data_IF_304054078868
#
_entry.id   IF_304054078868
#
_cell.length_a   1.000
_cell.length_b   1.000
_cell.length_c   1.000
_cell.angle_alpha   90.00
_cell.angle_beta   90.00
_cell.angle_gamma   90.00
#
_symmetry.space_group_name_H-M   'P 1'
#
loop_
_entity.id
_entity.type
_entity.pdbx_description
1 polymer ?
#
# COMPACT_ATOMS: atom_id res chain seq x y z
N UNK A 1 -4.40 -21.55 8.03
CA UNK A 1 -4.38 -21.42 7.08
C UNK A 1 -3.94 -20.48 6.70
N UNK A 2 -2.42 -20.31 5.87
CA UNK A 2 -2.23 -19.02 5.37
C UNK A 2 -2.59 -18.36 3.98
N UNK A 3 -2.36 -16.87 3.71
CA UNK A 3 -2.88 -16.30 3.12
C UNK A 3 -1.57 -15.14 2.67
N UNK A 4 -1.32 -15.15 1.39
CA UNK A 4 0.04 -14.26 0.27
C UNK A 4 -0.52 -13.79 -0.56
N UNK A 5 -0.11 -12.45 -0.34
CA UNK A 5 -0.57 -10.74 -0.76
C UNK A 5 0.62 -10.55 -1.56
N UNK A 6 0.68 -9.60 -2.67
CA UNK A 6 1.34 -8.97 -3.26
C UNK A 6 0.69 -7.66 -3.76
N UNK A 7 1.51 -6.75 -3.12
CA UNK A 7 0.82 -4.93 -2.97
C UNK A 7 2.32 -4.42 -4.27
N UNK A 8 1.70 -3.80 -5.33
CA UNK A 8 2.13 -2.95 -6.15
C UNK A 8 2.14 -1.95 -6.91
N UNK A 9 2.39 -0.60 -6.26
CA UNK A 9 2.24 0.42 -7.18
C UNK A 9 2.81 0.20 -8.35
N UNK A 10 1.62 0.09 -9.56
CA UNK A 10 1.94 0.07 -10.95
C UNK A 10 2.38 1.59 -11.78
N UNK A 11 2.79 2.30 -11.08
CA UNK A 11 2.94 4.12 -11.62
C UNK A 11 2.42 4.83 -12.99
N UNK A 12 1.12 4.16 -12.93
CA UNK A 12 -0.24 4.54 -14.08
C UNK A 12 0.04 3.99 -15.31
N UNK A 13 1.22 3.31 -15.27
CA UNK A 13 1.34 3.01 -17.24
C UNK A 13 -0.06 2.11 -17.69
N UNK A 14 -0.04 2.65 -18.61
CA UNK A 14 -1.15 2.27 -19.88
C UNK A 14 -0.54 1.17 -20.64
N UNK A 15 1.20 1.33 -21.49
CA UNK A 15 1.50 0.64 -22.40
C UNK A 15 2.32 -0.66 -21.91
N UNK A 16 2.18 -0.51 -20.40
CA UNK A 16 3.80 -2.06 -20.02
C UNK A 16 2.56 -2.52 -19.42
N UNK A 17 1.20 -2.46 -19.69
CA UNK A 17 0.40 -3.46 -18.57
C UNK A 17 0.39 -4.95 -19.01
N UNK A 18 0.58 -5.22 -19.81
CA UNK A 18 0.85 -6.65 -20.34
C UNK A 18 2.07 -7.05 -19.92
N UNK A 19 3.05 -6.26 -19.17
CA UNK A 19 4.40 -6.93 -19.46
C UNK A 19 4.86 -6.86 -17.54
N UNK A 20 3.69 -6.17 -17.36
CA UNK A 20 3.44 -5.90 -15.46
C UNK A 20 2.51 -6.99 -15.26
N UNK A 21 2.09 -7.24 -15.86
CA UNK A 21 0.87 -8.13 -15.74
C UNK A 21 1.62 -9.46 -16.04
N UNK A 22 2.10 -9.83 -16.92
CA UNK A 22 2.77 -11.19 -16.96
C UNK A 22 3.70 -11.59 -15.66
N UNK A 23 4.34 -10.56 -15.31
CA UNK A 23 5.46 -10.82 -14.35
C UNK A 23 4.74 -11.06 -12.71
N UNK A 24 3.35 -10.24 -12.56
CA UNK A 24 2.37 -10.26 -11.27
C UNK A 24 1.62 -11.70 -11.53
N UNK A 25 1.37 -12.23 -12.59
CA UNK A 25 0.25 -13.18 -13.32
C UNK A 25 1.31 -14.71 -12.97
N UNK A 26 2.53 -14.67 -13.01
CA UNK A 26 3.90 -15.81 -12.65
C UNK A 26 3.80 -16.07 -11.41
N UNK A 27 3.42 -15.16 -10.31
CA UNK A 27 3.49 -15.76 -8.97
C UNK A 27 2.27 -16.54 -8.60
N UNK A 28 2.39 -17.72 -9.19
CA UNK A 28 1.18 -18.47 -8.89
C UNK A 28 1.54 -18.95 -7.22
N UNK A 29 2.35 -18.72 -6.09
CA UNK A 29 2.15 -18.63 -5.02
C UNK A 29 1.35 -17.56 -4.29
N UNK A 30 1.11 -16.39 -5.43
CA UNK A 30 0.06 -15.02 -4.27
C UNK A 30 -1.39 -15.51 -4.27
N UNK A 31 -2.20 -15.25 -3.49
CA UNK A 31 -3.71 -15.68 -3.13
C UNK A 31 -4.16 -14.02 -3.48
N UNK A 32 -3.66 -13.30 -3.12
CA UNK A 32 -4.71 -11.59 -2.97
C UNK A 32 -3.42 -10.81 -3.58
N UNK A 33 -3.91 -10.04 -4.80
CA UNK A 33 -3.16 -8.94 -4.96
C UNK A 33 -3.70 -7.97 -4.95
N UNK A 34 -2.78 -6.46 -4.56
CA UNK A 34 -3.31 -5.70 -4.51
C UNK A 34 -2.28 -4.39 -5.07
N UNK A 35 -2.79 -3.18 -6.40
CA UNK A 35 -2.10 -2.58 -7.24
C UNK A 35 -2.90 -1.37 -7.05
N UNK A 36 -1.86 -0.50 -6.92
CA UNK A 36 -1.86 1.11 -7.10
C UNK A 36 -1.82 1.94 -8.05
N UNK A 37 -2.04 2.63 -8.33
CA UNK A 37 -1.61 3.19 -9.72
C UNK A 37 -2.27 3.08 -10.56
N UNK A 38 -3.90 2.35 -10.83
CA UNK A 38 -4.37 1.50 -12.00
C UNK A 38 -5.39 2.46 -12.60
N UNK A 39 -4.76 2.54 -13.54
CA UNK A 39 -5.64 4.08 -14.77
C UNK A 39 -7.16 3.17 -14.74
N UNK A 40 -7.93 4.09 -14.69
CA UNK A 40 -9.36 3.78 -15.54
C UNK A 40 -8.56 3.33 -16.71
N UNK A 41 -8.68 3.32 -17.99
CA UNK A 41 -8.31 2.92 -19.18
C UNK A 41 -7.44 2.04 -19.28
N UNK A 42 -6.60 1.69 -18.24
CA UNK A 42 -5.90 -0.19 -18.14
C UNK A 42 -6.39 -0.89 -17.14
N UNK A 43 -7.60 -0.68 -16.65
CA UNK A 43 -8.82 -1.60 -15.69
C UNK A 43 -8.71 -2.58 -16.47
N UNK A 44 -9.23 -2.77 -17.76
CA UNK A 44 -10.00 -3.52 -18.20
C UNK A 44 -8.88 -4.78 -18.67
N UNK A 45 -7.67 -4.35 -19.23
CA UNK A 45 -6.69 -5.10 -19.37
C UNK A 45 -6.31 -6.14 -18.43
N UNK A 46 -5.80 -5.42 -17.14
CA UNK A 46 -5.62 -5.69 -15.63
C UNK A 46 -6.26 -6.62 -15.02
N UNK A 47 -7.96 -6.23 -15.03
CA UNK A 47 -9.11 -7.19 -15.01
C UNK A 47 -8.44 -8.26 -15.73
N UNK A 48 -8.96 -8.59 -16.95
CA UNK A 48 -9.11 -9.78 -18.02
C UNK A 48 -7.55 -10.50 -17.87
N UNK A 49 -6.15 -9.55 -17.79
CA UNK A 49 -4.94 -10.57 -17.35
C UNK A 49 -4.97 -11.75 -16.17
N UNK A 50 -5.48 -11.14 -15.03
CA UNK A 50 -5.66 -11.55 -13.45
C UNK A 50 -6.84 -12.53 -13.70
N UNK A 51 -7.91 -12.16 -14.18
CA UNK A 51 -9.17 -13.48 -14.18
C UNK A 51 -8.72 -14.63 -14.64
N UNK A 52 -7.93 -14.23 -16.25
CA UNK A 52 -7.24 -15.58 -17.07
C UNK A 52 -6.50 -16.60 -16.15
N UNK A 53 -5.03 -15.62 -15.28
CA UNK A 53 -4.45 -16.38 -14.40
C UNK A 53 -5.20 -16.85 -13.12
N UNK A 54 -6.39 -16.78 -13.05
CA UNK A 54 -7.03 -17.44 -11.92
C UNK A 54 -7.58 -16.57 -10.53
N UNK A 55 -7.33 -14.96 -10.67
CA UNK A 55 -7.82 -14.11 -9.91
C UNK A 55 -9.20 -13.10 -10.33
N UNK A 56 -9.56 -14.13 -9.82
CA UNK A 56 -11.29 -14.00 -11.02
C UNK A 56 -12.21 -13.19 -10.18
N UNK A 57 -12.48 -13.03 -8.77
CA UNK A 57 -12.46 -11.79 -7.90
C UNK A 57 -12.26 -10.66 -7.80
N UNK A 58 -12.83 -9.71 -8.37
CA UNK A 58 -11.84 -8.27 -8.41
C UNK A 58 -12.99 -7.35 -7.78
N UNK A 59 -12.26 -6.60 -7.15
CA UNK A 59 -12.87 -5.32 -6.58
C UNK A 59 -11.72 -3.83 -7.03
N UNK A 60 -12.27 -2.93 -7.59
CA UNK A 60 -11.57 -1.65 -8.58
C UNK A 60 -12.39 -0.62 -8.02
N UNK A 61 -11.51 0.32 -6.82
CA UNK A 61 -12.33 1.94 -6.58
C UNK A 61 -12.08 2.47 -8.39
N UNK A 62 -13.01 2.46 -8.75
CA UNK A 62 -13.19 3.54 -9.69
C UNK A 62 -12.60 4.90 -9.48
N UNK A 63 -11.67 6.00 -10.08
CA UNK A 63 -11.64 7.02 -10.33
C UNK A 63 -12.68 7.88 -10.52
N UNK A 64 -13.13 9.13 -10.36
CA UNK A 64 -13.92 9.93 -11.01
C UNK A 64 -13.49 10.15 -12.35
N UNK A 65 -14.32 10.04 -13.43
CA UNK A 65 -14.21 9.95 -15.10
C UNK A 65 -13.54 11.19 -15.63
N UNK A 66 -14.24 12.59 -14.74
CA UNK A 66 -13.64 13.90 -15.06
C UNK A 66 -12.53 15.11 -14.60
N UNK A 67 -11.88 13.88 -14.00
CA UNK A 67 -10.77 15.17 -13.19
C UNK A 67 -9.64 14.39 -13.90
N UNK A 68 -8.46 14.99 -14.46
CA UNK A 68 -7.19 14.12 -14.88
C UNK A 68 -6.36 13.76 -13.72
N UNK A 69 -6.37 14.75 -12.65
CA UNK A 69 -5.62 14.30 -11.45
C UNK A 69 -5.79 13.31 -10.57
N UNK A 70 -7.09 12.84 -10.98
CA UNK A 70 -8.04 11.73 -10.23
C UNK A 70 -8.28 10.20 -11.28
N UNK A 71 -6.91 10.08 -11.71
CA UNK A 71 -7.25 8.88 -13.33
C UNK A 71 -6.22 7.70 -12.18
N UNK A 72 -6.06 7.48 -11.17
CA UNK A 72 -5.73 6.94 -10.61
C UNK A 72 -6.64 5.46 -9.24
N UNK A 73 -6.78 4.62 -9.82
CA UNK A 73 -7.49 3.39 -8.66
C UNK A 73 -6.45 2.64 -8.23
N UNK A 74 -7.31 1.78 -7.27
CA UNK A 74 -6.58 0.90 -6.37
C UNK A 74 -7.38 -0.34 -6.84
N UNK A 75 -6.82 -1.38 -7.10
CA UNK A 75 -7.59 -2.91 -7.91
C UNK A 75 -7.21 -3.65 -6.37
N UNK A 76 -7.95 -4.62 -6.02
CA UNK A 76 -8.17 -5.91 -4.91
C UNK A 76 -8.26 -6.77 -6.37
N UNK A 77 -7.64 -8.04 -6.30
CA UNK A 77 -7.89 -8.82 -6.97
C UNK A 77 -7.06 -10.42 -6.18
N UNK A 78 -8.14 -11.27 -6.26
CA UNK A 78 -8.29 -12.64 -5.05
C UNK A 78 -8.26 -13.75 -5.99
N UNK A 79 -7.99 -15.06 -5.58
CA UNK A 79 -8.44 -16.19 -6.25
C UNK A 79 -9.65 -17.22 -6.05
N UNK A 80 -9.61 -16.91 -4.58
CA UNK A 80 -10.79 -16.88 -3.47
C UNK A 80 -12.20 -16.07 -3.73
N UNK A 81 -13.28 -15.77 -3.23
CA UNK A 81 -14.53 -14.96 -2.67
C UNK A 81 -13.84 -13.60 -2.37
N UNK A 82 -14.05 -12.66 -3.03
CA UNK A 82 -14.15 -11.64 -1.75
C UNK A 82 -15.74 -10.35 -2.35
N UNK A 83 -15.86 -9.92 -0.80
CA UNK A 83 -16.80 -9.26 -0.98
C UNK A 83 -16.33 -7.67 -0.67
N UNK A 84 -16.33 -6.95 -1.31
CA UNK A 84 -16.46 -5.27 -1.24
C UNK A 84 -16.66 -4.51 0.11
N UNK A 85 -16.00 -3.83 0.87
CA UNK A 85 -16.42 -2.94 1.86
C UNK A 85 -16.80 -1.51 1.54
N UNK A 86 -17.43 -0.78 2.45
CA UNK A 86 -17.51 0.41 2.38
C UNK A 86 -16.56 1.45 2.48
N UNK A 87 -16.01 1.92 1.31
CA UNK A 87 -15.07 3.22 1.42
C UNK A 87 -14.84 3.80 2.70
N UNK A 88 -13.83 4.43 3.38
CA UNK A 88 -13.34 5.10 4.77
C UNK A 88 -14.10 6.38 4.46
N UNK A 89 -15.19 6.58 5.25
CA UNK A 89 -15.72 8.22 4.79
C UNK A 89 -14.61 9.42 5.31
N UNK A 90 -15.32 10.28 4.41
CA UNK A 90 -14.07 11.51 4.55
C UNK A 90 -12.83 11.50 3.70
N UNK A 91 -12.82 10.56 3.23
CA UNK A 91 -11.47 10.27 2.12
C UNK A 91 -11.70 11.39 0.95
N UNK A 92 -10.52 12.79 0.79
CA UNK A 92 -10.61 13.82 -0.18
C UNK A 92 -10.72 12.66 -1.51
N UNK A 93 -9.82 11.34 -1.64
CA UNK A 93 -9.77 10.76 -2.90
C UNK A 93 -10.18 9.00 -2.61
N UNK A 94 -11.52 8.74 -2.45
CA UNK A 94 -12.06 7.98 -2.34
C UNK A 94 -11.59 6.82 -3.04
N UNK A 95 -11.32 6.91 -4.21
CA UNK A 95 -10.73 5.85 -5.58
C UNK A 95 -9.34 5.43 -5.27
N UNK A 96 -8.48 6.48 -4.27
CA UNK A 96 -7.50 5.92 -3.61
C UNK A 96 -7.42 4.36 -2.91
N UNK A 97 -8.54 4.44 -2.68
CA UNK A 97 -8.41 3.32 -1.43
C UNK A 97 -9.71 1.95 -1.75
N UNK A 98 -8.98 0.87 -1.62
CA UNK A 98 -10.24 -0.38 -2.00
C UNK A 98 -10.40 -1.01 -0.67
N UNK A 99 -11.25 -1.86 -0.11
CA UNK A 99 -11.36 -2.60 0.78
C UNK A 99 -12.31 -3.77 0.64
N UNK A 100 -11.78 -5.22 1.21
CA UNK A 100 -12.71 -6.43 0.90
C UNK A 100 -12.53 -7.18 2.10
N UNK A 101 -13.62 -8.28 2.15
CA UNK A 101 -13.63 -9.04 3.24
C UNK A 101 -13.35 -10.32 2.56
N UNK A 102 -12.37 -11.49 2.92
CA UNK A 102 -11.91 -12.57 2.63
C UNK A 102 -12.82 -13.50 3.05
N UNK A 103 -14.16 -14.01 2.68
CA UNK A 103 -14.86 -15.11 3.79
C UNK A 103 -13.93 -16.17 3.93
N UNK A 104 -13.14 -16.77 2.90
CA UNK A 104 -12.99 -17.88 3.50
C UNK A 104 -11.52 -17.86 4.14
N UNK A 105 -10.55 -16.57 4.35
CA UNK A 105 -9.67 -16.32 4.62
C UNK A 105 -9.84 -15.96 6.37
N UNK A 106 -11.04 -15.35 6.35
CA UNK A 106 -11.83 -15.16 7.66
C UNK A 106 -11.01 -13.63 8.02
N UNK A 107 -10.27 -12.64 7.00
CA UNK A 107 -10.21 -11.45 7.29
C UNK A 107 -10.33 -10.29 6.27
N UNK A 108 -9.88 -9.00 6.80
CA UNK A 108 -10.38 -7.89 5.66
C UNK A 108 -8.79 -7.21 5.21
N UNK A 109 -8.78 -6.97 3.80
CA UNK A 109 -8.06 -6.52 3.19
C UNK A 109 -8.21 -4.86 2.85
N UNK A 110 -7.56 -4.22 3.00
CA UNK A 110 -7.06 -2.77 3.11
C UNK A 110 -6.01 -2.38 2.08
N UNK A 111 -6.28 -2.26 0.69
CA UNK A 111 -5.59 -1.47 0.21
C UNK A 111 -5.23 0.24 -0.16
N UNK A 112 -4.54 1.01 0.14
CA UNK A 112 -4.11 2.14 -0.03
C UNK A 112 -3.12 2.83 -0.99
N UNK A 113 -3.35 4.05 -1.75
CA UNK A 113 -2.59 4.73 -2.22
C UNK A 113 -2.52 5.93 -1.56
N UNK A 114 -1.74 6.46 -0.49
CA UNK A 114 -1.48 7.52 0.22
C UNK A 114 -1.31 9.21 -0.93
N UNK A 115 -1.78 9.85 -0.91
CA UNK A 115 -1.71 11.54 -2.43
C UNK A 115 -0.39 11.58 -1.60
N UNK A 116 0.38 12.15 -2.67
CA UNK A 116 1.78 12.66 -2.12
C UNK A 116 1.38 14.21 -1.84
N UNK A 117 2.49 15.03 -0.43
CA UNK A 117 2.22 16.06 -0.10
C UNK A 117 1.44 17.59 -1.29
N UNK A 118 0.61 17.39 -1.22
CA UNK A 118 0.32 18.74 -2.10
C UNK A 118 0.38 19.84 -0.69
N UNK A 119 0.60 21.18 -0.90
CA UNK A 119 0.72 22.20 -0.23
C UNK A 119 -0.02 22.55 0.16
N UNK A 120 -1.22 23.02 -0.44
CA UNK A 120 -2.22 23.88 -0.12
C UNK A 120 -3.56 22.85 0.33
N UNK A 121 -4.11 21.47 0.04
CA UNK A 121 -5.21 20.69 -0.04
C UNK A 121 -5.34 19.86 0.95
N UNK A 122 -4.28 19.62 1.51
CA UNK A 122 -4.09 18.75 2.61
C UNK A 122 -4.71 17.59 2.58
N UNK A 123 -5.02 16.87 1.65
CA UNK A 123 -5.34 15.97 1.07
C UNK A 123 -4.93 14.22 1.35
N UNK A 124 -3.31 14.48 1.56
CA UNK A 124 -2.54 13.32 2.09
C UNK A 124 -2.59 13.22 3.57
N UNK A 125 -2.73 14.32 4.03
CA UNK A 125 -3.09 14.96 5.67
C UNK A 125 -4.40 14.23 6.07
N UNK A 126 -5.62 14.67 5.47
CA UNK A 126 -6.74 14.18 5.36
C UNK A 126 -6.72 12.74 5.13
N UNK A 127 -6.05 12.36 4.63
CA UNK A 127 -6.29 10.87 4.39
C UNK A 127 -5.76 10.33 5.04
N UNK A 128 -4.64 10.48 5.55
CA UNK A 128 -3.78 9.58 6.38
C UNK A 128 -4.65 9.67 8.01
N UNK A 129 -5.07 10.59 8.12
CA UNK A 129 -5.93 11.02 9.24
C UNK A 129 -7.02 9.93 9.19
N UNK A 130 -7.99 9.88 8.58
CA UNK A 130 -8.95 9.22 8.41
C UNK A 130 -8.86 7.57 7.87
N UNK A 131 -7.97 7.13 7.83
CA UNK A 131 -7.17 5.70 7.46
C UNK A 131 -6.77 5.52 8.69
N UNK A 132 -5.90 6.41 9.61
CA UNK A 132 -5.80 6.22 10.74
C UNK A 132 -6.47 5.84 12.14
N UNK A 133 -7.75 6.63 11.84
CA UNK A 133 -8.91 6.57 12.89
C UNK A 133 -9.87 5.10 12.39
N UNK A 134 -10.08 5.20 11.05
CA UNK A 134 -11.06 3.93 10.69
C UNK A 134 -10.09 2.56 11.24
N UNK A 135 -8.90 2.19 11.08
CA UNK A 135 -7.85 1.29 11.05
C UNK A 135 -7.60 1.66 12.37
N UNK A 136 -7.07 2.37 13.38
CA UNK A 136 -6.49 2.41 14.47
C UNK A 136 -7.60 1.43 15.29
N UNK A 137 -7.17 0.83 16.63
CA UNK A 137 -7.39 0.17 17.49
C UNK A 137 -7.61 -1.13 16.99
N UNK A 138 -8.31 -2.41 17.98
CA UNK A 138 -8.90 -3.40 18.02
C UNK A 138 -9.57 -3.43 16.67
N UNK A 139 -9.73 -4.57 16.12
CA UNK A 139 -10.95 -5.16 15.32
C UNK A 139 -10.84 -6.57 14.34
N UNK A 140 -11.55 -7.05 13.45
CA UNK A 140 -11.31 -8.18 12.77
C UNK A 140 -9.69 -8.30 12.53
N UNK A 141 -9.19 -9.30 12.46
CA UNK A 141 -7.62 -9.94 11.67
C UNK A 141 -7.82 -9.36 10.15
N UNK A 142 -7.31 -8.37 9.70
CA UNK A 142 -6.91 -7.78 8.88
C UNK A 142 -5.40 -7.38 8.00
N UNK A 143 -5.11 -6.98 7.18
CA UNK A 143 -4.38 -6.47 5.94
C UNK A 143 -4.30 -4.94 5.26
N UNK A 144 -3.27 -3.99 6.19
CA UNK A 144 -3.83 -3.10 5.34
C UNK A 144 -2.22 -3.17 4.17
N UNK A 145 -2.41 -2.83 2.98
CA UNK A 145 -1.20 -2.77 1.66
C UNK A 145 -1.09 -1.72 1.05
N UNK A 146 0.58 -0.95 0.21
CA UNK A 146 -0.19 -0.06 -0.39
C UNK A 146 1.18 0.85 -0.28
N UNK A 147 1.16 1.90 -1.52
CA UNK A 147 1.79 3.40 -1.16
C UNK A 147 1.14 3.65 0.16
N UNK A 148 1.73 4.44 1.16
CA UNK A 148 1.08 5.42 2.05
C UNK A 148 2.52 6.45 1.49
N UNK A 149 3.03 6.86 0.50
CA UNK A 149 3.96 7.85 0.14
C UNK A 149 4.73 8.55 1.48
N UNK A 150 5.07 7.47 2.77
CA UNK A 150 5.52 7.87 4.05
C UNK A 150 6.35 6.66 4.59
N UNK A 151 7.29 6.99 5.54
CA UNK A 151 8.32 8.21 6.40
C UNK A 151 8.83 8.26 5.25
N UNK A 152 9.74 9.85 5.43
CA UNK A 152 10.92 9.94 5.17
C UNK A 152 12.49 9.41 5.32
N UNK A 153 11.79 8.82 6.66
CA UNK A 153 13.26 8.25 7.26
C UNK A 153 13.01 7.76 8.01
N UNK A 154 13.88 6.37 8.54
CA UNK A 154 13.39 5.15 9.22
C UNK A 154 14.89 5.03 10.16
N UNK A 155 15.08 5.30 11.33
CA UNK A 155 16.77 4.78 11.90
C UNK A 155 16.87 3.21 12.28
N UNK A 156 17.93 2.91 12.25
CA UNK A 156 18.30 1.12 13.07
C UNK A 156 17.67 1.23 14.10
N UNK A 157 17.74 2.35 14.79
CA UNK A 157 16.75 2.02 16.60
C UNK A 157 15.54 2.21 16.50
N UNK A 158 15.00 2.22 15.38
CA UNK A 158 12.96 2.46 15.04
C UNK A 158 12.29 3.54 15.20
N UNK A 159 13.56 4.86 15.20
CA UNK A 159 13.34 6.69 15.30
C UNK A 159 12.45 6.69 14.09
N UNK A 160 11.35 6.95 13.63
CA UNK A 160 10.79 7.67 12.03
C UNK A 160 10.78 8.97 12.15
N UNK A 161 10.77 9.01 10.81
CA UNK A 161 10.69 10.78 10.32
C UNK A 161 10.07 11.27 9.37
N UNK A 162 8.71 11.80 9.64
CA UNK A 162 8.18 12.68 8.17
C UNK A 162 8.48 12.82 7.55
N UNK A 163 7.99 13.21 5.99
CA UNK A 163 8.73 14.23 4.87
C UNK A 163 7.62 16.35 5.31
N UNK A 164 7.27 15.78 6.52
CA UNK A 164 7.34 17.48 7.30
C UNK A 164 8.46 17.93 8.24
N UNK A 165 9.37 17.08 8.10
CA UNK A 165 10.56 17.48 8.93
C UNK A 165 12.12 17.33 8.14
N UNK A 166 12.62 18.29 8.51
CA UNK A 166 14.23 18.30 8.16
C UNK A 166 14.78 16.91 8.50
N UNK A 167 15.96 16.93 8.06
CA UNK A 167 17.50 15.88 8.43
C UNK A 167 17.47 16.11 9.99
N UNK A 168 17.30 17.77 10.04
CA UNK A 168 17.96 18.13 11.51
C UNK A 168 16.57 17.99 12.46
N UNK A 169 15.29 17.45 12.07
CA UNK A 169 14.16 17.58 13.00
C UNK A 169 13.23 18.79 13.36
N UNK A 170 13.83 19.80 12.27
CA UNK A 170 12.87 20.99 12.38
C UNK A 170 11.61 21.08 10.98
N UNK A 171 10.57 21.90 11.08
CA UNK A 171 9.39 21.62 10.36
C UNK A 171 10.21 22.68 8.86
N UNK A 172 9.58 21.84 7.75
CA UNK A 172 10.52 22.13 6.74
C UNK A 172 9.08 23.19 6.33
N UNK A 173 9.23 24.27 5.76
CA UNK A 173 8.87 25.55 5.56
C UNK A 173 7.04 24.94 4.26
N UNK A 174 6.38 25.17 4.56
CA UNK A 174 5.22 25.07 4.04
C UNK A 174 4.05 23.89 4.46
N UNK A 175 4.90 23.45 5.86
CA UNK A 175 4.73 22.12 6.74
C UNK A 175 4.12 22.43 7.96
N UNK A 176 2.87 21.68 8.33
CA UNK A 176 3.28 22.09 9.83
C UNK A 176 2.94 20.88 10.59
N UNK A 177 2.79 20.75 12.02
CA UNK A 177 2.74 19.47 12.98
C UNK A 177 1.54 18.77 12.74
N UNK A 178 0.51 19.13 12.00
CA UNK A 178 -0.18 18.12 11.89
C UNK A 178 -0.29 17.26 10.44
N UNK A 179 0.85 17.73 9.44
CA UNK A 179 1.39 16.99 8.76
C UNK A 179 2.39 15.92 9.11
N UNK A 180 3.26 16.65 10.23
CA UNK A 180 3.80 15.50 11.16
C UNK A 180 3.55 14.24 12.01
N UNK A 181 2.29 14.84 12.53
CA UNK A 181 1.27 14.21 13.40
C UNK A 181 0.38 12.70 12.36
N UNK A 182 0.12 13.39 10.93
CA UNK A 182 -0.55 12.25 10.16
C UNK A 182 0.24 12.06 9.79
N UNK A 183 1.37 11.54 9.27
CA UNK A 183 2.35 10.95 8.78
C UNK A 183 2.48 9.94 9.75
N UNK A 184 2.94 10.18 11.10
CA UNK A 184 3.47 9.08 12.01
C UNK A 184 2.24 8.47 12.98
N UNK A 185 1.40 8.82 12.92
CA UNK A 185 0.21 8.27 12.86
C UNK A 185 -0.05 7.35 12.06
N UNK A 186 0.08 7.41 10.82
CA UNK A 186 0.06 5.92 10.02
C UNK A 186 1.47 4.99 10.43
N UNK A 187 2.72 5.41 10.03
CA UNK A 187 3.92 4.74 9.87
C UNK A 187 4.47 5.72 11.05
N UNK A 188 5.24 5.44 12.10
CA UNK A 188 4.88 3.65 12.49
C UNK A 188 3.36 3.76 13.37
N UNK A 189 2.83 4.63 13.41
CA UNK A 189 1.35 5.03 14.18
C UNK A 189 0.03 3.76 14.38
N UNK A 190 0.24 2.97 13.30
CA UNK A 190 -0.53 2.17 13.49
C UNK A 190 -0.07 0.86 14.16
N UNK A 191 1.36 0.58 13.71
CA UNK A 191 2.27 -0.80 14.89
C UNK A 191 2.92 -0.36 16.26
N UNK A 192 2.05 1.21 16.54
CA UNK A 192 3.21 1.99 17.58
C UNK A 192 1.60 1.14 18.63
N UNK A 193 0.24 1.46 19.06
CA UNK A 193 -0.52 0.69 19.80
C UNK A 193 -0.49 -0.76 19.96
N UNK A 194 0.34 -1.59 18.97
CA UNK A 194 0.29 -2.96 19.14
C UNK A 194 -0.99 -3.36 18.15
N UNK A 195 -1.84 -2.45 17.78
CA UNK A 195 -2.85 -3.90 17.45
C UNK A 195 -2.44 -3.84 15.98
N UNK A 196 -1.64 -3.70 14.94
CA UNK A 196 -0.88 -3.60 13.82
C UNK A 196 0.98 -4.06 13.92
N UNK A 197 1.24 -4.90 13.30
CA UNK A 197 2.40 -5.18 13.02
C UNK A 197 2.79 -4.79 11.88
N UNK A 198 3.70 -4.15 11.28
CA UNK A 198 4.52 -3.94 10.40
C UNK A 198 4.86 -5.09 10.05
N UNK A 199 4.74 -5.28 8.61
CA UNK A 199 5.56 -7.12 8.52
C UNK A 199 6.52 -7.19 7.95
N UNK A 200 7.35 -6.01 6.71
CA UNK A 200 8.98 -6.03 6.93
C UNK A 200 10.00 -6.18 8.17
N UNK A 201 8.85 -5.08 9.18
CA UNK A 201 9.83 -4.37 10.38
C UNK A 201 9.86 -5.63 11.27
N UNK A 202 8.26 -6.68 11.14
CA UNK A 202 8.05 -8.09 11.90
C UNK A 202 9.70 -9.02 11.77
N UNK A 203 10.05 -8.60 10.51
CA UNK A 203 10.48 -10.20 9.58
C UNK A 203 12.01 -9.50 9.91
N UNK A 204 12.52 -8.70 9.69
CA UNK A 204 13.66 -8.02 9.58
C UNK A 204 14.02 -6.79 10.33
N UNK A 205 13.65 -6.54 11.54
CA UNK A 205 13.59 -5.05 12.22
C UNK A 205 14.63 -3.99 10.97
N UNK A 206 14.54 -2.95 12.13
CA UNK A 206 15.19 -1.66 11.86
C UNK A 206 16.62 -1.48 10.76
N UNK A 207 17.25 -2.65 11.18
CA UNK A 207 18.77 -2.74 10.82
C UNK A 207 18.47 -3.16 9.13
N UNK A 208 17.63 -3.27 8.24
CA UNK A 208 17.30 -3.87 7.28
C UNK A 208 17.05 -2.31 6.10
N UNK A 209 18.10 -2.11 4.96
CA UNK A 209 17.31 -0.91 4.69
C UNK A 209 16.89 -1.16 3.33
N UNK A 210 16.44 -1.56 2.89
CA UNK A 210 15.45 -1.82 1.71
C UNK A 210 14.39 -0.50 1.22
N UNK A 211 14.23 0.04 0.09
CA UNK A 211 13.96 1.02 -0.44
C UNK A 211 12.83 0.36 -1.26
N UNK A 212 11.68 0.77 -1.72
CA UNK A 212 10.16 -0.06 -2.49
C UNK A 212 10.44 1.42 -3.15
N UNK A 213 10.68 2.56 -3.24
CA UNK A 213 10.50 3.19 -4.25
C UNK A 213 12.19 3.83 -4.45
N UNK A 214 12.51 4.62 -5.78
CA UNK A 214 13.78 5.09 -5.83
C UNK A 214 13.96 6.12 -6.62
N UNK A 215 14.40 7.44 -6.44
CA UNK A 215 14.56 8.23 -7.90
C UNK A 215 14.95 7.49 -8.97
N UNK A 216 14.74 8.41 -10.65
CA UNK A 216 15.08 7.94 -11.23
C UNK A 216 16.66 8.15 -11.86
N UNK A 217 17.71 8.89 -11.01
CA UNK A 217 18.76 8.28 -10.74
C UNK A 217 19.38 7.39 -10.05
N UNK A 218 18.21 6.62 -9.11
CA UNK A 218 19.16 5.30 -8.26
C UNK A 218 19.45 5.51 -7.40
N UNK A 219 20.43 6.90 -7.00
CA UNK A 219 21.01 6.82 -5.45
C UNK A 219 20.44 7.21 -3.96
N UNK A 220 19.13 7.57 -4.26
CA UNK A 220 17.92 7.61 -3.15
C UNK A 220 17.32 7.23 -3.37
N UNK A 221 15.94 6.86 -2.34
CA UNK A 221 14.75 6.15 -2.02
C UNK A 221 14.24 6.27 -0.87
N UNK A 222 12.94 5.96 -0.52
CA UNK A 222 12.33 5.80 0.47
C UNK A 222 11.50 4.27 0.50
N UNK A 223 11.60 3.92 1.80
CA UNK A 223 10.23 2.49 1.95
C UNK A 223 9.16 3.57 2.07
N UNK A 224 8.19 3.97 0.83
CA UNK A 224 6.99 4.11 0.63
C UNK A 224 5.57 2.89 0.80
N UNK A 225 6.06 1.43 0.42
CA UNK A 225 5.26 0.37 0.32
C UNK A 225 5.16 -0.32 1.68
N UNK A 226 4.10 -0.80 2.31
CA UNK A 226 4.16 -1.14 3.13
C UNK A 226 3.34 -2.49 3.51
N UNK A 227 3.16 -3.08 4.49
CA UNK A 227 2.22 -4.36 4.82
C UNK A 227 1.76 -4.25 6.19
N UNK A 228 0.84 -3.70 6.71
CA UNK A 228 0.13 -3.64 8.14
C UNK A 228 -0.61 -5.16 8.71
N UNK A 229 -0.09 -5.95 9.52
CA UNK A 229 -1.06 -6.97 9.28
C UNK A 229 -1.81 -6.87 11.16
N UNK A 230 -2.57 -7.02 11.34
CA UNK A 230 -3.80 -7.10 12.66
C UNK A 230 -4.60 -8.16 12.53
N UNK A 231 -4.15 -8.98 14.28
CA UNK A 231 -4.67 -10.32 14.79
C UNK A 231 -4.18 -10.79 13.62
N UNK A 232 -3.44 -11.17 13.00
CA UNK A 232 -2.44 -12.39 12.23
C UNK A 232 -0.61 -12.45 12.45
N UNK A 233 -0.89 -13.43 12.51
CA UNK A 233 1.00 -13.87 12.41
C UNK A 233 1.51 -13.53 11.13
N UNK A 234 2.82 -12.93 11.46
CA UNK A 234 3.17 -12.17 10.37
C UNK A 234 4.28 -13.37 9.28
N UNK A 235 4.73 -13.99 8.68
CA UNK A 235 5.15 -15.55 8.49
C UNK A 235 6.31 -14.95 7.63
N UNK A 236 6.35 -14.25 6.42
CA UNK A 236 7.38 -13.64 5.56
C UNK A 236 6.92 -12.02 4.92
N UNK A 237 7.85 -11.46 4.68
CA UNK A 237 7.60 -10.55 3.82
C UNK A 237 8.92 -9.48 3.23
N UNK A 238 8.58 -9.41 1.83
CA UNK A 238 9.98 -8.86 1.03
C UNK A 238 9.71 -8.22 -0.13
N UNK A 239 10.72 -7.37 -0.56
CA UNK A 239 10.37 -6.46 -1.66
C UNK A 239 10.87 -7.52 -2.72
N UNK A 240 10.14 -7.38 -4.06
CA UNK A 240 10.43 -7.97 -5.36
C UNK A 240 11.38 -6.56 -6.26
N UNK A 241 12.54 -6.40 -5.84
CA UNK A 241 13.27 -5.07 -6.36
C UNK A 241 13.64 -5.95 -7.68
N UNK A 242 13.61 -6.55 -8.27
CA UNK A 242 13.80 -7.05 -10.14
C UNK A 242 12.73 -6.38 -10.95
N UNK A 243 11.23 -6.32 -10.61
CA UNK A 243 10.71 -5.76 -11.36
C UNK A 243 11.08 -3.97 -11.53
N UNK A 244 11.56 -3.67 -10.64
CA UNK A 244 11.71 -2.27 -10.87
C UNK A 244 12.75 -1.52 -11.85
N UNK A 245 13.94 -2.70 -10.87
CA UNK A 245 15.18 -2.67 -11.72
C UNK A 245 15.00 -3.36 -13.43
N UNK A 246 14.06 -3.82 -13.78
CA UNK A 246 13.60 -3.99 -14.84
C UNK A 246 12.94 -3.09 -15.71
N UNK A 247 12.42 -1.76 -14.53
CA UNK A 247 11.63 -0.76 -15.59
C UNK A 247 10.31 -0.66 -15.42
N UNK A 248 9.92 -1.97 -14.89
CA UNK A 248 8.37 -1.90 -15.09
C UNK A 248 7.89 -0.89 -14.19
N UNK A 249 7.81 -0.61 -13.07
CA UNK A 249 7.90 0.20 -12.26
C UNK A 249 8.49 1.24 -11.68
N UNK A 250 9.02 1.99 -11.00
CA UNK A 250 9.52 2.97 -10.13
C UNK A 250 9.37 2.27 -8.95
N UNK A 251 8.35 1.68 -8.40
CA UNK A 251 8.49 1.16 -6.91
C UNK A 251 8.55 -0.53 -7.21
N UNK A 252 8.92 -1.37 -6.21
CA UNK A 252 9.74 -2.72 -5.96
C UNK A 252 7.99 -2.81 -5.62
N UNK A 253 7.27 -4.27 -6.25
CA UNK A 253 6.77 -5.05 -5.27
C UNK A 253 6.40 -5.48 -3.69
N UNK A 254 5.76 -5.50 -3.16
CA UNK A 254 5.98 -5.94 -1.81
C UNK A 254 4.83 -7.28 -1.45
N UNK A 255 5.97 -8.44 -1.06
CA UNK A 255 4.85 -9.83 -0.97
C UNK A 255 5.24 -9.88 0.33
N UNK A 256 3.84 -10.60 0.89
CA UNK A 256 3.72 -11.22 2.42
C UNK A 256 3.38 -12.06 2.63
N UNK A 257 3.21 -12.84 3.47
CA UNK A 257 2.66 -14.42 3.75
C UNK A 257 1.95 -14.18 5.47
N UNK A 258 0.75 -13.82 5.75
CA UNK A 258 0.17 -13.87 7.27
C UNK A 258 -0.50 -15.20 7.29
N UNK A 259 -0.86 -15.65 7.97
CA UNK A 259 -1.75 -16.54 9.22
C UNK A 259 -2.26 -16.36 10.15
N UNK A 260 -3.10 -16.93 10.40
CA UNK A 260 -4.28 -16.87 11.83
C UNK A 260 -2.95 -16.75 12.89
N UNK A 261 -3.39 -16.24 14.23
CA UNK A 261 -2.23 -16.24 15.27
C UNK A 261 -2.41 -17.81 15.67
N UNK A 262 -0.93 -18.14 16.38
CA UNK A 262 -1.06 -19.12 17.16
C UNK A 262 -1.72 -19.40 18.57
#
# INVERSE_FOLDING_TARGET
>A
VSTQFLSWNVAGRVRSVADQAAVVTAREDVDVIALQEVRAGAHGAWRDALARAGWRHQHYSQPPGDRPERRLGVLIAARAPLEPLPPIDGLPWPERYAAAHLPDAGLDVHALHAPISAKAERVKVITLERVAEALGGDGPPAVLVGDLNTPAYESREGEVRSFARTRGGALRDGFDERHDRAELGLVPGLAGDGAWVDAFRAVHGYGARDRSWMYANRKFGYRLDHAFARGLTVKACNYVHAWREAGLSDHSALWAEVGSPT
#
